data_IF_317938008078
#
_entry.id   IF_317938008078
#
_cell.length_a   1.000
_cell.length_b   1.000
_cell.length_c   1.000
_cell.angle_alpha   90.00
_cell.angle_beta   90.00
_cell.angle_gamma   90.00
#
_symmetry.space_group_name_H-M   'P 1'
#
loop_
_entity.id
_entity.type
_entity.pdbx_description
1 polymer ?
#
# COMPACT_ATOMS: atom_id res chain seq x y z
N UNK A 1 -21.92 -46.97 2.17
CA UNK A 1 -20.96 -46.11 2.37
C UNK A 1 -20.95 -44.28 1.79
N UNK A 2 -22.04 -43.71 0.49
CA UNK A 2 -22.51 -42.60 0.77
C UNK A 2 -23.41 -42.20 1.58
N UNK A 3 -24.72 -43.08 1.53
CA UNK A 3 -26.11 -42.47 2.27
C UNK A 3 -25.19 -42.34 4.10
N UNK A 4 -24.70 -43.02 4.07
CA UNK A 4 -24.57 -42.48 6.10
C UNK A 4 -23.44 -41.36 5.81
N UNK A 5 -22.73 -40.95 4.69
CA UNK A 5 -22.16 -39.73 4.57
C UNK A 5 -23.23 -39.02 4.63
N UNK A 6 -24.31 -39.10 3.90
CA UNK A 6 -25.72 -38.21 3.65
C UNK A 6 -26.57 -38.27 4.91
N UNK A 7 -26.51 -38.89 5.89
CA UNK A 7 -26.99 -38.86 6.74
C UNK A 7 -26.99 -38.08 7.83
N UNK A 8 -25.05 -37.95 8.42
CA UNK A 8 -24.49 -37.32 8.93
C UNK A 8 -24.35 -35.74 8.62
N UNK A 9 -24.64 -35.48 7.18
CA UNK A 9 -24.69 -34.16 6.74
C UNK A 9 -26.10 -33.57 7.01
N UNK A 10 -26.98 -34.55 6.94
CA UNK A 10 -28.69 -34.01 7.45
C UNK A 10 -28.76 -33.69 8.94
N UNK A 11 -27.74 -33.78 9.82
CA UNK A 11 -27.78 -33.89 11.67
C UNK A 11 -27.68 -32.12 11.89
N UNK A 12 -28.13 -31.88 12.61
CA UNK A 12 -28.38 -30.16 12.55
C UNK A 12 -27.39 -29.68 13.27
N UNK A 13 -26.68 -30.58 14.06
CA UNK A 13 -25.53 -30.46 15.30
C UNK A 13 -24.15 -30.44 14.47
N UNK A 14 -23.82 -31.32 13.57
CA UNK A 14 -22.94 -31.21 12.63
C UNK A 14 -22.75 -29.60 11.95
N UNK A 15 -23.93 -28.66 11.57
CA UNK A 15 -23.80 -27.49 11.10
C UNK A 15 -23.34 -26.64 11.86
N UNK A 16 -24.28 -26.73 13.03
CA UNK A 16 -23.72 -25.59 14.30
C UNK A 16 -22.21 -25.98 14.16
N UNK A 17 -21.50 -27.14 13.91
CA UNK A 17 -20.17 -27.31 14.46
C UNK A 17 -19.72 -26.87 13.48
N UNK A 18 -19.73 -26.71 12.20
CA UNK A 18 -19.22 -26.60 10.65
C UNK A 18 -19.37 -24.78 10.85
N UNK A 19 -20.51 -24.18 11.14
CA UNK A 19 -20.27 -22.66 11.44
C UNK A 19 -19.37 -22.17 12.49
N UNK A 20 -19.39 -22.84 13.19
CA UNK A 20 -18.38 -22.60 14.35
C UNK A 20 -17.37 -22.29 13.88
N UNK A 21 -16.48 -23.38 13.89
CA UNK A 21 -15.19 -23.85 13.03
C UNK A 21 -14.89 -22.54 11.79
N UNK A 22 -15.83 -22.65 11.23
CA UNK A 22 -15.43 -21.88 10.14
C UNK A 22 -15.64 -20.39 10.49
N UNK A 23 -16.19 -19.94 11.73
CA UNK A 23 -16.64 -18.64 11.69
C UNK A 23 -14.54 -18.01 12.31
N UNK A 24 -14.00 -19.03 12.86
CA UNK A 24 -12.38 -18.98 13.07
C UNK A 24 -11.62 -17.96 11.95
N UNK A 25 -11.47 -18.71 10.94
CA UNK A 25 -10.93 -18.16 9.55
C UNK A 25 -11.64 -16.94 8.99
N UNK A 26 -12.93 -16.87 9.29
CA UNK A 26 -13.48 -15.85 8.39
C UNK A 26 -13.18 -14.50 9.06
N UNK A 27 -13.45 -14.65 10.44
CA UNK A 27 -13.28 -13.75 11.56
C UNK A 27 -11.96 -13.14 11.75
N UNK A 28 -10.72 -13.78 11.34
CA UNK A 28 -9.38 -13.93 11.08
C UNK A 28 -9.09 -12.94 9.78
N UNK A 29 -9.63 -13.43 8.85
CA UNK A 29 -9.64 -12.53 7.34
C UNK A 29 -10.55 -11.35 7.55
N UNK A 30 -11.63 -10.61 7.95
CA UNK A 30 -12.33 -10.04 8.41
C UNK A 30 -11.61 -8.76 8.93
N UNK A 31 -10.92 -9.10 9.86
CA UNK A 31 -10.21 -8.08 10.77
C UNK A 31 -8.66 -7.88 9.93
N UNK A 32 -8.11 -9.23 9.01
CA UNK A 32 -6.73 -8.32 8.41
C UNK A 32 -6.98 -7.71 7.34
N UNK A 33 -8.49 -8.58 6.31
CA UNK A 33 -8.87 -7.05 5.53
C UNK A 33 -8.92 -5.69 5.93
N UNK A 34 -9.85 -5.76 6.61
CA UNK A 34 -10.23 -4.41 7.59
C UNK A 34 -8.74 -3.69 7.92
N UNK A 35 -7.71 -4.07 8.51
CA UNK A 35 -6.22 -3.62 8.35
C UNK A 35 -5.74 -3.09 7.48
N UNK A 36 -5.82 -3.69 6.30
CA UNK A 36 -5.26 -3.12 5.17
C UNK A 36 -5.73 -2.62 4.12
N UNK A 37 -7.72 -2.05 4.36
CA UNK A 37 -8.19 -1.47 3.41
C UNK A 37 -7.59 -0.25 3.36
N UNK A 38 -6.96 0.52 4.32
CA UNK A 38 -6.20 1.60 4.19
C UNK A 38 -4.69 1.94 4.34
N UNK A 39 -3.77 0.70 3.50
CA UNK A 39 -2.91 0.84 4.04
C UNK A 39 -2.07 2.40 3.00
N UNK A 40 -2.39 2.96 2.75
CA UNK A 40 -2.15 4.17 1.71
C UNK A 40 -2.94 5.24 2.09
N UNK A 41 -3.71 5.92 2.92
CA UNK A 41 -4.72 6.74 3.21
C UNK A 41 -3.41 7.89 4.18
N UNK A 42 -2.43 7.30 4.60
CA UNK A 42 -1.29 8.43 5.44
C UNK A 42 0.00 8.38 4.28
N UNK A 43 0.12 8.23 3.32
CA UNK A 43 0.96 8.16 2.07
C UNK A 43 0.68 9.56 1.70
N UNK A 44 -0.48 10.29 1.51
CA UNK A 44 -0.65 11.81 0.88
C UNK A 44 0.01 12.64 1.83
N UNK A 45 0.53 12.23 3.06
CA UNK A 45 1.19 13.09 4.17
C UNK A 45 3.13 13.12 4.55
N UNK A 46 2.84 12.06 3.50
CA UNK A 46 4.70 11.50 3.69
C UNK A 46 5.35 12.10 2.85
N UNK A 47 5.75 13.45 3.83
CA UNK A 47 6.67 14.50 2.56
C UNK A 47 8.09 14.00 2.31
N UNK A 48 8.07 13.83 1.10
CA UNK A 48 9.24 13.16 0.58
C UNK A 48 10.28 14.50 0.16
N UNK A 49 10.98 14.93 0.94
CA UNK A 49 12.49 15.98 0.90
C UNK A 49 13.33 15.50 0.16
N UNK A 50 12.96 16.12 -1.91
CA UNK A 50 13.71 15.76 -2.47
C UNK A 50 14.97 17.34 -1.95
N UNK A 51 16.31 16.10 -1.51
CA UNK A 51 17.40 17.14 -1.33
C UNK A 51 18.60 17.17 -2.65
N UNK A 52 18.94 18.32 -3.08
CA UNK A 52 19.86 18.68 -4.07
C UNK A 52 21.14 18.92 -3.80
N UNK A 53 22.06 17.35 -3.76
CA UNK A 53 23.64 17.90 -3.53
C UNK A 53 24.43 18.60 -4.76
N UNK A 54 23.97 18.17 -5.94
CA UNK A 54 24.51 18.68 -7.21
C UNK A 54 25.67 19.49 -7.07
N UNK A 55 26.91 19.55 -7.30
CA UNK A 55 28.18 20.39 -7.80
C UNK A 55 27.95 20.94 -9.17
N UNK A 56 27.78 22.47 -9.32
CA UNK A 56 27.80 22.64 -10.24
C UNK A 56 28.79 22.28 -11.43
N UNK A 57 28.52 21.35 -12.21
CA UNK A 57 29.39 20.60 -13.41
C UNK A 57 30.15 21.99 -14.72
N UNK A 58 30.82 22.59 -15.09
CA UNK A 58 31.21 22.87 -16.34
C UNK A 58 31.60 21.90 -17.44
N UNK A 59 30.68 21.60 -18.45
CA UNK A 59 30.74 20.86 -19.51
C UNK A 59 30.87 22.11 -20.83
N UNK A 60 31.49 21.76 -21.52
CA UNK A 60 32.40 23.02 -22.80
C UNK A 60 31.72 24.38 -22.33
N UNK A 61 32.20 24.42 -21.49
CA UNK A 61 32.57 26.17 -21.15
C UNK A 61 31.15 26.87 -20.65
N UNK A 62 30.02 26.00 -20.89
CA UNK A 62 29.07 26.02 -20.24
C UNK A 62 28.49 25.60 -18.46
N UNK A 63 28.23 26.31 -17.55
CA UNK A 63 27.72 26.43 -16.00
C UNK A 63 26.78 25.31 -16.54
N UNK A 64 26.69 24.03 -15.98
CA UNK A 64 25.60 22.61 -16.27
C UNK A 64 24.99 22.62 -14.67
N UNK A 65 23.89 22.74 -14.78
CA UNK A 65 23.23 22.62 -13.53
C UNK A 65 22.29 21.85 -13.51
N UNK A 66 21.91 20.44 -14.17
CA UNK A 66 21.43 19.26 -14.33
C UNK A 66 20.16 19.50 -13.46
N UNK A 67 20.50 19.08 -11.50
CA UNK A 67 20.35 19.00 -10.77
C UNK A 67 18.75 20.08 -10.87
N UNK A 68 19.44 21.54 -10.48
CA UNK A 68 19.05 22.52 -10.51
C UNK A 68 17.34 22.59 -11.72
N UNK A 69 17.73 22.28 -12.95
CA UNK A 69 16.88 21.97 -13.98
C UNK A 69 15.86 21.33 -13.97
N UNK A 70 15.93 19.69 -13.74
CA UNK A 70 15.18 18.56 -12.95
C UNK A 70 14.28 19.21 -11.88
N UNK A 71 15.05 19.83 -10.99
CA UNK A 71 14.36 19.88 -9.74
C UNK A 71 12.90 21.26 -10.53
N UNK A 72 13.49 22.23 -10.89
CA UNK A 72 12.56 23.42 -11.35
C UNK A 72 11.64 23.02 -12.56
N UNK A 73 11.61 21.96 -13.33
CA UNK A 73 10.89 21.33 -14.23
C UNK A 73 9.88 20.51 -13.52
N UNK A 74 10.77 19.77 -12.28
CA UNK A 74 9.77 18.96 -11.25
C UNK A 74 8.82 19.71 -10.45
N UNK A 75 8.88 20.49 -10.31
CA UNK A 75 8.40 22.03 -9.37
C UNK A 75 6.90 21.98 -10.00
N UNK A 76 7.52 22.90 -11.14
CA UNK A 76 6.31 23.22 -12.78
C UNK A 76 5.51 22.36 -12.79
N UNK A 77 5.33 20.78 -12.60
CA UNK A 77 4.77 19.62 -13.09
C UNK A 77 3.24 19.47 -12.31
N UNK A 78 3.68 19.35 -10.78
CA UNK A 78 2.95 18.59 -10.05
C UNK A 78 2.53 18.68 -8.58
N UNK A 79 1.36 18.96 -8.28
CA UNK A 79 0.39 18.43 -7.27
C UNK A 79 0.94 17.11 -6.40
N UNK A 80 1.54 17.69 -5.71
CA UNK A 80 1.55 16.41 -4.21
C UNK A 80 2.82 16.78 -3.85
N UNK A 81 2.80 17.16 -2.07
CA UNK A 81 3.45 16.77 -1.22
C UNK A 81 4.74 16.41 -0.96
N UNK A 82 5.59 17.45 -2.10
CA UNK A 82 6.92 17.44 -2.20
C UNK A 82 7.30 18.70 -1.48
N UNK A 83 8.13 18.69 -0.36
CA UNK A 83 8.44 19.81 -0.06
C UNK A 83 10.68 19.98 -0.22
N UNK A 84 10.82 20.98 -1.08
CA UNK A 84 12.21 20.49 -1.16
C UNK A 84 12.89 21.75 -0.12
N UNK A 85 13.47 21.41 0.80
CA UNK A 85 14.59 21.85 1.72
C UNK A 85 15.74 21.98 0.74
N UNK A 86 16.61 23.22 0.26
CA UNK A 86 17.41 23.36 -0.19
C UNK A 86 18.88 23.67 1.24
#
# INVERSE_FOLDING_TARGET
MLAELKALLKSPKLWITIIGVSLIPALYNLIFLSSIWDPYGNVKHLPVAVVNKDKSARFQDKALNIGHDMVDNMSKKKKNGLSFCN
#
